data_IF_854867485546
#
_entry.id   IF_854867485546
#
_cell.length_a   1.000
_cell.length_b   1.000
_cell.length_c   1.000
_cell.angle_alpha   90.00
_cell.angle_beta   90.00
_cell.angle_gamma   90.00
#
_symmetry.space_group_name_H-M   'P 1'
#
loop_
_entity.id
_entity.type
_entity.pdbx_description
1 polymer ?
#
# COMPACT_ATOMS: atom_id res chain seq x y z
N UNK A 1 -5.32 -21.24 3.09
CA UNK A 1 -4.18 -20.38 3.44
C UNK A 1 -3.23 -19.54 2.69
N UNK A 2 -2.30 -20.94 2.28
CA UNK A 2 -1.44 -20.25 1.38
C UNK A 2 -1.74 -19.80 0.11
N UNK A 3 -2.66 -20.56 -0.51
CA UNK A 3 -3.18 -19.82 -1.92
C UNK A 3 -3.35 -18.43 -2.11
N UNK A 4 -3.65 -17.77 -0.26
CA UNK A 4 -3.93 -16.19 -0.30
C UNK A 4 -2.89 -15.71 -0.10
N UNK A 5 -1.87 -16.11 0.79
CA UNK A 5 -0.74 -15.71 0.81
C UNK A 5 -0.40 -15.40 -0.29
N UNK A 6 0.03 -16.58 -1.62
CA UNK A 6 0.50 -16.69 -2.34
C UNK A 6 -0.16 -15.25 -3.65
N UNK A 7 -1.08 -14.95 -3.53
CA UNK A 7 -2.27 -14.16 -4.03
C UNK A 7 -2.48 -12.68 -3.80
N UNK A 8 -2.09 -12.58 -2.47
CA UNK A 8 -1.37 -11.26 -1.96
C UNK A 8 0.21 -10.79 -1.76
N UNK A 9 1.13 -11.91 -1.57
CA UNK A 9 2.18 -11.51 -2.25
C UNK A 9 2.24 -10.72 -3.76
N UNK A 10 1.70 -11.53 -4.70
CA UNK A 10 1.68 -11.21 -5.99
C UNK A 10 0.77 -9.75 -6.35
N UNK A 11 -0.29 -9.35 -5.34
CA UNK A 11 -0.49 -7.91 -5.56
C UNK A 11 0.45 -6.88 -4.96
N UNK A 12 1.33 -7.66 -4.19
CA UNK A 12 2.39 -6.84 -3.53
C UNK A 12 3.17 -6.28 -4.22
N UNK A 13 3.81 -7.20 -4.89
CA UNK A 13 4.84 -6.69 -6.32
C UNK A 13 4.43 -5.80 -7.41
N UNK A 14 2.82 -6.62 -7.85
CA UNK A 14 1.93 -5.45 -8.94
C UNK A 14 2.07 -3.97 -8.61
N UNK A 15 2.07 -4.05 -7.38
CA UNK A 15 1.23 -2.45 -6.60
C UNK A 15 3.00 -1.76 -6.30
N UNK A 16 4.03 -2.53 -6.04
CA UNK A 16 5.24 -1.70 -6.50
C UNK A 16 5.54 -2.01 -7.68
N UNK A 17 5.66 -2.41 -8.52
CA UNK A 17 5.74 -2.51 -9.93
C UNK A 17 5.13 -1.02 -10.69
N UNK A 18 3.68 -0.95 -10.85
CA UNK A 18 2.64 0.25 -11.15
C UNK A 18 3.47 1.49 -9.93
N UNK A 19 4.02 1.50 -9.01
CA UNK A 19 4.33 2.62 -7.97
C UNK A 19 5.38 3.58 -8.69
N UNK A 20 6.47 2.42 -9.17
CA UNK A 20 7.53 2.59 -9.96
C UNK A 20 7.48 3.62 -11.16
N UNK A 21 6.64 2.72 -12.00
CA UNK A 21 5.98 2.97 -13.08
C UNK A 21 5.55 4.61 -12.83
N UNK A 22 4.59 5.11 -12.15
CA UNK A 22 3.74 6.14 -11.80
C UNK A 22 4.81 7.49 -11.61
N UNK A 23 5.66 6.90 -10.61
CA UNK A 23 6.64 7.71 -10.22
C UNK A 23 7.75 8.41 -10.97
N UNK A 24 8.06 7.04 -12.13
CA UNK A 24 8.85 8.02 -13.33
C UNK A 24 7.61 8.67 -14.16
N UNK A 25 6.34 8.32 -14.84
CA UNK A 25 5.61 9.03 -15.52
C UNK A 25 4.86 10.58 -14.79
N UNK A 26 5.37 10.71 -13.70
CA UNK A 26 4.77 11.85 -12.60
C UNK A 26 5.04 13.20 -13.37
N UNK A 27 5.95 13.13 -14.10
CA UNK A 27 6.06 14.71 -14.63
C UNK A 27 5.38 15.11 -15.78
N UNK A 28 5.17 14.03 -16.72
CA UNK A 28 4.37 14.50 -18.00
C UNK A 28 2.70 13.76 -18.10
N UNK A 29 2.10 13.04 -16.99
CA UNK A 29 0.54 13.28 -16.48
C UNK A 29 0.41 13.24 -15.31
N UNK A 30 -1.19 13.47 -15.39
CA UNK A 30 -1.26 14.08 -13.80
C UNK A 30 -1.95 12.42 -12.96
N UNK A 31 -1.31 11.96 -12.95
CA UNK A 31 -1.40 10.31 -12.17
C UNK A 31 -1.25 10.12 -10.77
N UNK A 32 -0.98 11.79 -10.06
CA UNK A 32 -0.80 11.42 -9.10
C UNK A 32 -1.71 10.77 -7.75
N UNK A 33 -3.21 10.84 -8.12
CA UNK A 33 -4.12 10.30 -7.58
C UNK A 33 -3.80 8.40 -7.88
N UNK A 34 -3.79 8.29 -9.08
CA UNK A 34 -3.65 6.81 -9.28
C UNK A 34 -2.20 6.09 -8.77
N UNK A 35 -1.14 6.69 -8.12
CA UNK A 35 0.10 6.48 -7.58
C UNK A 35 -0.41 6.45 -5.89
N UNK A 36 -0.76 7.57 -5.68
CA UNK A 36 -1.19 7.01 -3.84
C UNK A 36 -2.32 6.17 -3.66
N UNK A 37 -3.25 5.63 -4.95
CA UNK A 37 -4.48 4.31 -4.76
C UNK A 37 -3.40 3.14 -4.76
N UNK A 38 -1.93 3.56 -5.74
CA UNK A 38 -1.57 2.26 -5.71
C UNK A 38 -0.54 1.68 -3.99
N UNK A 39 -0.03 2.97 -3.75
CA UNK A 39 0.45 2.79 -2.53
C UNK A 39 -0.34 2.30 -1.40
N UNK A 40 -1.68 2.60 -0.76
CA UNK A 40 -2.88 2.63 -0.41
C UNK A 40 -2.84 0.59 -0.56
N UNK A 41 -3.07 0.68 -1.95
CA UNK A 41 -3.28 -1.06 -1.95
C UNK A 41 -1.85 -1.67 -2.03
N UNK A 42 -0.77 -1.48 -2.25
CA UNK A 42 0.50 -2.23 -2.05
C UNK A 42 0.28 -2.60 -0.41
N UNK A 43 0.39 -1.66 0.60
CA UNK A 43 0.69 -1.47 1.95
C UNK A 43 -0.34 -2.19 2.38
N UNK A 44 -1.89 -2.32 2.38
CA UNK A 44 -2.85 -2.63 2.81
C UNK A 44 -2.77 -4.38 2.61
N UNK A 45 -2.41 -4.61 1.09
CA UNK A 45 -2.31 -5.81 0.67
C UNK A 45 -0.12 -6.63 1.80
N UNK A 46 0.20 -5.96 1.85
CA UNK A 46 1.45 -6.23 2.77
C UNK A 46 1.10 -6.51 4.31
N UNK A 47 0.11 -5.36 4.54
CA UNK A 47 -0.55 -5.67 6.24
C UNK A 47 -0.83 -6.84 6.40
N UNK A 48 -1.89 -7.31 5.58
CA UNK A 48 -2.84 -8.30 5.24
C UNK A 48 -2.18 -9.75 4.85
N UNK A 49 -0.55 -9.36 4.28
CA UNK A 49 0.33 -10.65 4.30
C UNK A 49 1.08 -11.16 5.97
N UNK A 50 1.53 -10.02 6.82
CA UNK A 50 1.91 -9.55 7.86
C UNK A 50 0.77 -10.75 9.18
N UNK A 51 -0.59 -10.18 8.96
CA UNK A 51 -1.93 -10.50 9.82
C UNK A 51 -1.65 -11.99 9.61
N UNK A 52 -1.90 -12.88 8.37
CA UNK A 52 -1.70 -13.94 8.01
C UNK A 52 -0.43 -14.51 9.05
N UNK A 53 0.44 -14.24 8.52
CA UNK A 53 2.25 -14.73 8.82
C UNK A 53 2.19 -15.06 9.85
N UNK A 54 1.58 -14.12 10.92
CA UNK A 54 1.26 -14.54 12.56
C UNK A 54 0.08 -15.12 13.03
N UNK A 55 -0.77 -15.42 12.05
CA UNK A 55 -2.42 -16.39 12.43
C UNK A 55 -1.14 -17.93 11.63
N UNK A 56 -0.60 -17.81 11.31
CA UNK A 56 0.13 -19.49 10.42
C UNK A 56 1.33 -19.60 11.45
N UNK A 57 1.26 -18.55 12.51
CA UNK A 57 2.62 -18.84 13.75
C UNK A 57 4.21 -18.52 12.80
N UNK A 58 4.05 -18.21 11.58
CA UNK A 58 5.10 -18.43 10.85
C UNK A 58 6.05 -17.08 11.37
N UNK A 59 5.81 -16.05 12.07
CA UNK A 59 6.46 -14.56 12.48
C UNK A 59 5.97 -14.39 13.66
N UNK A 60 6.65 -13.63 14.77
CA UNK A 60 6.12 -13.70 16.27
C UNK A 60 5.43 -12.28 16.28
N UNK A 61 4.57 -11.48 17.21
CA UNK A 61 3.63 -10.65 17.12
C UNK A 61 5.09 -9.32 17.41
N UNK A 62 5.92 -9.51 18.44
CA UNK A 62 7.37 -8.41 18.69
C UNK A 62 7.70 -8.54 17.40
N UNK A 63 8.34 -8.84 16.51
CA UNK A 63 9.02 -8.58 15.08
C UNK A 63 8.12 -8.20 13.95
N UNK A 64 7.25 -7.77 14.22
CA UNK A 64 6.15 -7.49 13.09
C UNK A 64 4.88 -6.19 13.55
N UNK A 65 5.23 -6.21 15.18
CA UNK A 65 4.35 -4.81 15.47
C UNK A 65 5.02 -3.25 15.48
N UNK A 66 6.79 -3.64 14.72
CA UNK A 66 6.93 -2.24 13.98
C UNK A 66 6.54 -1.75 13.14
N UNK A 67 6.26 -2.70 12.20
CA UNK A 67 6.07 -2.73 11.24
C UNK A 67 4.49 -2.53 10.32
N UNK A 68 4.10 -2.89 11.53
CA UNK A 68 2.49 -2.94 11.69
C UNK A 68 2.19 -1.40 11.82
N UNK A 69 2.44 -1.06 13.14
CA UNK A 69 2.40 0.42 13.02
C UNK A 69 3.01 1.92 12.04
N UNK A 70 4.15 1.51 11.33
CA UNK A 70 5.04 2.08 10.41
C UNK A 70 3.85 2.38 9.61
N UNK A 71 3.37 0.81 8.90
CA UNK A 71 2.70 0.75 7.72
C UNK A 71 1.32 1.19 8.00
N UNK A 72 0.84 1.11 9.17
CA UNK A 72 -0.73 1.73 9.55
C UNK A 72 -0.54 3.13 9.54
N UNK A 73 0.44 3.64 10.03
CA UNK A 73 0.55 5.24 9.66
C UNK A 73 1.08 5.95 8.30
N UNK A 74 1.89 5.00 7.42
CA UNK A 74 1.67 5.76 6.24
C UNK A 74 0.37 5.17 5.91
N UNK A 75 -0.50 4.29 5.53
CA UNK A 75 -1.38 4.40 5.18
C UNK A 75 -2.27 5.66 5.15
N UNK A 76 -2.26 6.01 6.49
CA UNK A 76 -3.44 7.24 6.93
C UNK A 76 -2.99 8.34 6.37
N UNK A 77 -1.23 8.52 6.34
CA UNK A 77 -0.63 9.82 5.92
C UNK A 77 -1.31 9.47 3.95
N UNK A 78 -1.42 8.33 3.71
CA UNK A 78 -1.50 8.41 2.32
C UNK A 78 -2.91 8.81 1.82
N UNK A 79 -3.75 8.23 2.45
CA UNK A 79 -5.24 8.80 2.50
C UNK A 79 -5.51 9.87 2.38
N UNK A 80 -4.88 10.62 3.73
CA UNK A 80 -4.81 12.02 4.03
C UNK A 80 -4.22 12.99 2.76
N UNK A 81 -2.90 12.71 1.96
CA UNK A 81 -2.79 13.32 0.77
C UNK A 81 -3.65 12.57 -0.33
N UNK A 82 -4.29 11.81 -0.59
CA UNK A 82 -5.32 11.30 -1.79
C UNK A 82 -6.47 12.53 -1.55
N UNK A 83 -7.11 12.76 -0.25
CA UNK A 83 -7.82 13.17 0.00
C UNK A 83 -8.02 14.36 -0.42
N UNK A 84 -6.57 15.22 -0.32
CA UNK A 84 -6.24 16.70 -0.38
C UNK A 84 -6.26 16.76 -1.50
N UNK A 85 -5.50 15.79 -2.30
CA UNK A 85 -5.53 15.92 -4.07
C UNK A 85 -7.31 16.15 -4.44
N UNK A 86 -7.93 15.09 -3.70
CA UNK A 86 -9.44 14.84 -4.57
C UNK A 86 -9.85 16.38 -4.40
N UNK A 87 -9.73 16.52 -3.44
CA UNK A 87 -10.25 17.90 -2.97
C UNK A 87 -9.92 19.13 -3.64
N UNK A 88 -8.37 19.00 -4.03
CA UNK A 88 -8.21 19.93 -4.89
C UNK A 88 -8.40 20.19 -6.49
N UNK A 89 -8.90 19.01 -6.73
CA UNK A 89 -9.65 18.78 -8.32
C UNK A 89 -10.79 19.11 -8.52
N UNK A 90 -11.30 19.18 -7.41
CA UNK A 90 -13.21 19.18 -7.51
C UNK A 90 -13.43 20.80 -6.58
N UNK A 91 -11.93 21.31 -6.65
CA UNK A 91 -12.41 22.93 -6.22
C UNK A 91 -12.12 23.79 -7.38
N UNK A 92 -11.28 22.66 -8.59
CA UNK A 92 -11.35 23.86 -10.01
C UNK A 92 -11.93 23.36 -10.92
#
# INVERSE_FOLDING_TARGET
>A
MIIVLGFLRSIFFIAIGLYIYFITRRKQHDVVIQMWVTIIVGMLANLAIQIIDLKLGISKWESVQISIFLLTAIVVYSLWKLSIELRKRHSK
#
